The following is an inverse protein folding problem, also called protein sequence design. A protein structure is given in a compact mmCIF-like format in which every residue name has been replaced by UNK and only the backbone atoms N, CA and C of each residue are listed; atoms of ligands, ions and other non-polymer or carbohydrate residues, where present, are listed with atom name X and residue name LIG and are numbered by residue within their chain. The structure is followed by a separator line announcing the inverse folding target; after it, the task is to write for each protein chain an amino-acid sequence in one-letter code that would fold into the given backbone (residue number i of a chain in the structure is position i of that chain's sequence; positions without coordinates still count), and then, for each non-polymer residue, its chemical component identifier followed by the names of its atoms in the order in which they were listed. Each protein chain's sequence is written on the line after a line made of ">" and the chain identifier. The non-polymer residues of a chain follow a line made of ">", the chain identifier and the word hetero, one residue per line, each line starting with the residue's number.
data_IF_627162813637
#
_entry.id   IF_627162813637
#
_cell.length_a   1.000
_cell.length_b   1.000
_cell.length_c   1.000
_cell.angle_alpha   90.00
_cell.angle_beta   90.00
_cell.angle_gamma   90.00
#
_symmetry.space_group_name_H-M   'P 1'
#
loop_
_entity.id
_entity.type
_entity.pdbx_description
1 polymer ?
#
# COMPACT_ATOMS: atom_id res chain seq x y z
N UNK A 1 -6.36 -25.77 -9.02
CA UNK A 1 -5.89 -24.99 -7.64
C UNK A 1 -4.83 -23.69 -7.68
N UNK A 2 -4.15 -24.02 -8.76
CA UNK A 2 -3.22 -22.24 -9.06
C UNK A 2 -4.16 -21.12 -9.28
N UNK A 3 -5.08 -21.46 -9.77
CA UNK A 3 -5.95 -19.78 -9.78
C UNK A 3 -7.15 -19.44 -8.00
N UNK A 4 -6.72 -20.27 -7.61
CA UNK A 4 -7.76 -20.44 -6.05
C UNK A 4 -6.38 -19.57 -5.41
N UNK A 5 -5.57 -20.29 -5.32
CA UNK A 5 -3.88 -19.89 -4.44
C UNK A 5 -3.67 -18.26 -4.44
N UNK A 6 -3.80 -17.74 -6.21
CA UNK A 6 -3.54 -16.54 -6.67
C UNK A 6 -4.41 -15.53 -5.96
N UNK A 7 -5.89 -16.01 -5.95
CA UNK A 7 -6.94 -15.09 -5.42
C UNK A 7 -6.59 -15.00 -3.76
N UNK A 8 -6.47 -16.18 -3.01
CA UNK A 8 -6.23 -15.98 -1.99
C UNK A 8 -4.94 -14.78 -1.34
N UNK A 9 -4.06 -15.35 -2.50
CA UNK A 9 -2.91 -14.39 -1.69
C UNK A 9 -3.11 -12.88 -2.13
N UNK A 10 -3.72 -11.98 -3.48
CA UNK A 10 -4.49 -11.29 -4.16
C UNK A 10 -4.62 -10.23 -2.57
N UNK A 11 -6.11 -11.40 -1.67
CA UNK A 11 -6.81 -11.16 -0.98
C UNK A 11 -6.07 -10.52 0.19
N UNK A 12 -5.10 -11.80 0.85
CA UNK A 12 -4.07 -11.70 2.10
C UNK A 12 -3.86 -9.89 1.42
N UNK A 13 -3.56 -9.80 0.46
CA UNK A 13 -1.99 -8.43 0.36
C UNK A 13 -3.11 -7.04 0.44
N UNK A 14 -4.77 -7.20 -0.09
CA UNK A 14 -5.61 -5.86 0.22
C UNK A 14 -5.97 -5.97 1.68
N UNK A 15 -6.20 -7.37 2.57
CA UNK A 15 -6.29 -7.22 3.57
C UNK A 15 -5.01 -6.47 5.07
N UNK A 16 -4.09 -6.73 4.35
CA UNK A 16 -2.66 -5.77 4.60
C UNK A 16 -2.95 -4.66 4.63
N UNK A 17 -3.55 -4.27 3.32
CA UNK A 17 -3.75 -2.59 2.84
C UNK A 17 -4.65 -1.86 4.08
N UNK A 18 -5.86 -2.82 3.58
CA UNK A 18 -7.02 -1.96 4.66
C UNK A 18 -6.86 -2.39 5.99
N UNK A 19 -5.78 -2.94 6.87
CA UNK A 19 -5.20 -3.37 8.57
C UNK A 19 -3.94 -1.92 8.79
N UNK A 20 -3.54 -1.77 7.54
CA UNK A 20 -1.94 -0.71 7.43
C UNK A 20 -3.02 0.79 7.44
N UNK A 21 -4.27 0.75 6.58
CA UNK A 21 -4.80 1.70 6.77
C UNK A 21 -5.37 2.20 7.95
N UNK A 22 -6.28 1.41 8.55
CA UNK A 22 -6.72 1.10 9.64
C UNK A 22 -6.03 2.02 11.18
N UNK A 23 -5.13 1.37 11.16
CA UNK A 23 -3.78 1.38 12.00
C UNK A 23 -3.45 3.12 11.75
N UNK A 24 -2.98 3.40 10.39
CA UNK A 24 -3.12 4.79 10.37
C UNK A 24 -3.67 5.77 11.01
N UNK A 25 -5.33 5.28 10.54
CA UNK A 25 -6.26 6.51 11.00
C UNK A 25 -6.98 6.27 12.79
N UNK A 26 -6.32 5.05 13.37
CA UNK A 26 -6.29 5.06 14.63
C UNK A 26 -5.20 5.59 15.11
N UNK A 27 -4.27 6.47 14.31
CA UNK A 27 -2.98 6.92 15.54
C UNK A 27 -3.51 8.40 14.31
N UNK A 28 -4.43 9.04 13.93
CA UNK A 28 -4.56 10.22 13.45
C UNK A 28 -3.56 10.67 12.49
N UNK A 29 -2.45 9.69 11.52
CA UNK A 29 -1.66 10.16 10.90
C UNK A 29 -0.46 10.53 11.83
N UNK A 30 -0.19 10.09 13.08
CA UNK A 30 1.31 10.55 13.74
C UNK A 30 1.70 9.47 14.31
N UNK A 31 2.31 9.21 12.83
CA UNK A 31 3.74 7.53 12.72
C UNK A 31 4.47 8.14 13.27
N UNK A 32 5.56 7.77 13.91
CA UNK A 32 7.16 7.62 14.00
C UNK A 32 7.52 7.28 12.55
N UNK A 33 8.76 7.60 12.15
CA UNK A 33 9.59 7.76 11.23
C UNK A 33 9.68 6.16 10.52
N UNK A 34 10.26 5.08 11.31
CA UNK A 34 9.95 3.79 11.57
C UNK A 34 8.72 3.11 11.47
N UNK A 35 7.61 3.76 12.11
CA UNK A 35 5.96 2.96 11.84
C UNK A 35 5.80 3.13 10.55
N UNK A 36 5.73 4.78 10.29
CA UNK A 36 5.02 5.50 8.59
C UNK A 36 5.87 4.34 7.28
N UNK A 37 7.64 4.20 7.42
CA UNK A 37 8.10 3.83 6.48
C UNK A 37 7.40 2.16 6.33
N UNK A 38 7.00 1.43 7.52
CA UNK A 38 6.39 0.10 7.44
C UNK A 38 5.07 0.19 7.14
N UNK A 39 4.34 0.81 7.20
CA UNK A 39 2.83 1.81 6.68
C UNK A 39 2.83 1.72 5.58
N UNK A 40 3.81 2.20 4.93
CA UNK A 40 3.82 2.34 3.51
C UNK A 40 4.40 1.47 3.01
N UNK A 41 5.01 0.54 3.06
CA UNK A 41 5.36 -1.04 2.59
C UNK A 41 4.39 -1.44 3.17
N UNK A 42 3.52 -1.09 3.78
CA UNK A 42 2.50 -2.73 3.80
C UNK A 42 1.33 -2.01 2.87
N UNK A 43 1.33 -0.74 2.74
CA UNK A 43 0.36 -0.28 1.74
C UNK A 43 0.74 -0.49 0.32
N UNK A 44 1.73 -0.20 0.23
CA UNK A 44 2.40 -0.59 -1.60
C UNK A 44 2.25 -2.14 -1.89
N UNK A 45 2.32 -3.07 -1.06
CA UNK A 45 1.91 -4.50 -0.93
C UNK A 45 0.56 -4.72 -1.24
N UNK A 46 -0.20 -4.13 -0.67
CA UNK A 46 -1.85 -4.01 -1.03
C UNK A 46 -2.17 -3.44 -2.17
N UNK A 47 -1.75 -2.09 -2.55
CA UNK A 47 -1.90 -1.17 -4.06
C UNK A 47 -1.35 -2.35 -4.75
N UNK A 48 -0.25 -3.22 -4.81
CA UNK A 48 -0.07 -3.97 -6.22
C UNK A 48 -1.05 -5.13 -5.91
N UNK A 49 -1.46 -5.82 -4.95
CA UNK A 49 -2.26 -6.93 -5.31
C UNK A 49 -3.37 -6.52 -5.46
N UNK A 50 -3.72 -5.10 -5.10
CA UNK A 50 -5.21 -5.23 -5.92
C UNK A 50 -5.50 -4.22 -7.09
N UNK A 51 -3.88 -3.86 -7.63
CA UNK A 51 -3.53 -3.02 -9.01
C UNK A 51 -3.93 -4.54 -9.97
N UNK A 52 -3.09 -5.47 -10.17
CA UNK A 52 -2.98 -6.93 -10.55
C UNK A 52 -4.74 -7.25 -10.78
N UNK A 53 -5.14 -7.41 -9.43
CA UNK A 53 -6.53 -8.24 -9.31
C UNK A 53 -7.62 -7.03 -10.09
N UNK A 54 -7.37 -5.83 -10.26
CA UNK A 54 -8.19 -5.14 -11.44
C UNK A 54 -8.18 -4.78 -12.74
N UNK A 55 -6.74 -5.62 -13.27
CA UNK A 55 -6.16 -5.74 -14.39
C UNK A 55 -6.70 -7.08 -14.74
N UNK A 56 -6.85 -8.03 -14.07
CA UNK A 56 -7.58 -9.39 -14.41
C UNK A 56 -8.94 -8.95 -14.71
N UNK A 57 -9.92 -8.38 -13.70
CA UNK A 57 -10.99 -8.10 -14.06
C UNK A 57 -11.68 -6.60 -15.05
N UNK A 58 -10.63 -6.34 -15.55
CA UNK A 58 -10.23 -5.53 -16.43
C UNK A 58 -11.05 -4.01 -16.27
N UNK A 59 -10.77 -3.96 -14.64
CA UNK A 59 -11.37 -2.73 -13.78
C UNK A 59 -10.60 -1.15 -14.22
N UNK A 60 -10.52 -0.88 -15.67
CA UNK A 60 -9.49 0.14 -15.83
C UNK A 60 -9.61 1.48 -15.06
N UNK A 61 -10.67 1.73 -14.30
CA UNK A 61 -11.32 2.92 -13.50
C UNK A 61 -10.49 2.80 -11.78
N UNK A 62 -10.75 1.27 -11.56
CA UNK A 62 -10.23 1.11 -10.49
C UNK A 62 -8.42 0.84 -10.32
N UNK A 63 -8.20 0.14 -11.54
CA UNK A 63 -6.63 0.18 -11.68
C UNK A 63 -5.60 1.67 -11.53
N UNK A 64 -6.34 2.83 -12.13
CA UNK A 64 -5.76 3.64 -12.47
C UNK A 64 -5.80 4.66 -11.11
N UNK A 65 -6.99 4.18 -10.04
CA UNK A 65 -6.57 4.78 -8.76
C UNK A 65 -5.51 3.93 -8.16
N UNK A 66 -5.39 2.80 -8.28
CA UNK A 66 -4.57 2.16 -7.26
C UNK A 66 -2.94 2.70 -7.53
N UNK A 67 -2.99 3.00 -9.38
CA UNK A 67 -1.47 3.50 -9.22
C UNK A 67 -1.56 4.98 -8.98
N UNK A 68 -2.00 5.84 -9.35
CA UNK A 68 -2.09 7.00 -8.08
C UNK A 68 -1.80 7.10 -6.90
N UNK A 69 -2.44 5.99 -5.94
CA UNK A 69 -2.27 5.49 -4.99
C UNK A 69 -0.40 5.04 -4.33
N UNK A 70 -0.45 4.28 -5.34
CA UNK A 70 0.51 3.43 -5.33
C UNK A 70 1.88 4.80 -5.33
N UNK A 71 1.99 5.75 -6.04
CA UNK A 71 2.52 6.26 -7.07
C UNK A 71 2.75 7.44 -5.44
N UNK A 72 1.25 7.76 -4.81
CA UNK A 72 1.45 8.99 -3.92
C UNK A 72 1.97 8.11 -2.37
N UNK A 73 2.08 7.34 -2.29
CA UNK A 73 2.34 5.85 -1.23
C UNK A 73 3.83 6.23 -1.18
N UNK A 74 4.45 5.76 -2.52
CA UNK A 74 5.95 5.59 -2.83
C UNK A 74 6.87 7.59 -2.52
N UNK A 75 6.24 8.32 -2.99
CA UNK A 75 6.33 9.97 -2.68
C UNK A 75 6.35 9.92 -1.27
N UNK A 76 5.44 9.57 -0.57
CA UNK A 76 5.50 9.83 0.63
C UNK A 76 6.39 9.33 1.80
N UNK A 77 6.51 7.54 1.46
CA UNK A 77 7.60 7.30 1.22
C UNK A 77 8.98 7.44 1.98
N UNK A 78 9.95 8.35 0.62
CA UNK A 78 11.03 8.48 -0.31
C UNK A 78 11.06 9.37 0.74
N UNK A 79 10.30 10.60 0.75
CA UNK A 79 10.13 12.07 1.25
C UNK A 79 10.49 11.88 2.44
N UNK A 80 9.77 11.22 3.61
CA UNK A 80 10.06 10.82 4.68
C UNK A 80 11.48 10.24 5.24
N UNK A 81 11.99 9.33 4.07
CA UNK A 81 13.17 8.32 4.91
C UNK A 81 14.22 9.34 4.30
N UNK A 82 14.04 10.17 3.31
CA UNK A 82 15.48 11.28 3.04
C UNK A 82 15.46 12.31 3.97
N UNK A 83 14.32 12.80 4.66
CA UNK A 83 14.15 13.83 5.76
C UNK A 83 14.85 13.32 6.87
N UNK A 84 14.98 12.03 7.15
CA UNK A 84 15.58 11.22 8.24
C UNK A 84 17.20 11.27 8.12
N UNK A 85 17.73 11.51 6.62
CA UNK A 85 19.05 11.25 6.56
C UNK A 85 19.30 12.90 5.95
N UNK A 86 19.15 13.52 5.79
CA UNK A 86 19.49 15.22 6.17
C UNK A 86 19.31 15.53 7.96
N UNK A 87 18.68 15.12 8.40
CA UNK A 87 18.84 15.35 10.24
C UNK A 87 19.77 14.59 11.01
N UNK A 88 20.80 13.81 10.36
CA UNK A 88 21.76 13.00 11.15
C UNK A 88 23.20 13.19 11.02
#
# INVERSE_FOLDING_TARGET
>A
MEAQFFRITLYGMMAIQMLAWGWFSYKAGKLSDKSFLMFTAMMMIGQIGAGIETVYLQAWGAFSMQIYFLIFTLFGGIRRYSSRKKGS
#
